data_IF_044577873568
#
_entry.id   IF_044577873568
#
_cell.length_a   1.000
_cell.length_b   1.000
_cell.length_c   1.000
_cell.angle_alpha   90.00
_cell.angle_beta   90.00
_cell.angle_gamma   90.00
#
_symmetry.space_group_name_H-M   'P 1'
#
loop_
_entity.id
_entity.type
_entity.pdbx_description
1 polymer ?
#
# COMPACT_ATOMS: atom_id res chain seq x y z
N UNK A 1 7.94 -3.97 13.30
CA UNK A 1 7.11 -4.78 12.15
C UNK A 1 5.85 -3.48 11.40
N UNK A 2 6.34 -4.10 9.65
CA UNK A 2 5.35 -3.05 9.06
C UNK A 2 4.65 -3.99 8.01
N UNK A 3 3.48 -3.05 8.02
CA UNK A 3 2.45 -3.65 7.34
C UNK A 3 2.27 -3.33 6.48
N UNK A 4 2.26 -3.77 5.04
CA UNK A 4 1.67 -2.98 3.72
C UNK A 4 0.90 -4.00 2.82
N UNK A 5 -0.58 -3.45 2.83
CA UNK A 5 -1.77 -3.87 1.85
C UNK A 5 -1.06 -3.50 0.40
N UNK A 6 -0.95 -4.35 -0.35
CA UNK A 6 -1.38 -4.34 -2.00
C UNK A 6 -2.48 -4.42 -2.79
N UNK A 7 -2.99 -3.61 -2.61
CA UNK A 7 -4.94 -3.90 -3.56
C UNK A 7 -5.64 -2.45 -3.40
N UNK A 8 -6.04 -2.25 -4.71
CA UNK A 8 -7.21 -1.23 -4.62
C UNK A 8 -8.23 -1.55 -3.95
N UNK A 9 -8.53 -0.60 -3.04
CA UNK A 9 -9.79 -0.63 -2.28
C UNK A 9 -9.74 -0.67 -0.60
N UNK A 10 -10.57 -0.42 -0.33
CA UNK A 10 -11.02 -0.16 0.98
C UNK A 10 -10.04 -1.21 2.01
N UNK A 11 -8.98 -0.87 2.87
CA UNK A 11 -8.46 -1.89 3.85
C UNK A 11 -8.80 -1.40 5.34
N UNK A 12 -8.56 -2.73 6.25
CA UNK A 12 -8.59 -2.58 7.58
C UNK A 12 -7.38 -3.15 7.98
N UNK A 13 -6.90 -2.96 8.96
CA UNK A 13 -5.66 -3.30 9.78
C UNK A 13 -6.62 -2.81 11.36
N UNK A 14 -6.39 -3.86 12.64
CA UNK A 14 -6.91 -3.95 13.84
C UNK A 14 -5.57 -5.41 14.52
N UNK A 15 -5.62 -3.98 15.95
CA UNK A 15 -4.69 -4.26 16.67
C UNK A 15 -4.76 -4.77 17.93
N UNK A 16 -5.19 -5.78 18.22
CA UNK A 16 -6.12 -5.59 19.60
C UNK A 16 -4.90 -6.91 20.64
N UNK A 17 -4.96 -6.53 21.95
CA UNK A 17 -3.91 -7.08 22.96
C UNK A 17 -4.83 -7.85 23.52
N UNK A 18 -4.42 -8.63 23.83
CA UNK A 18 -4.66 -9.91 25.32
C UNK A 18 -3.93 -9.93 26.53
N UNK A 19 -4.16 -9.90 27.11
CA UNK A 19 -3.53 -9.62 28.47
C UNK A 19 -4.37 -11.05 29.37
N UNK A 20 -4.76 -11.54 28.87
CA UNK A 20 -5.31 -12.90 29.66
C UNK A 20 -4.68 -13.72 30.10
N UNK A 21 -4.37 -14.24 31.54
CA UNK A 21 -3.40 -15.06 32.10
C UNK A 21 -1.93 -14.57 32.15
N UNK A 22 -1.71 -12.93 31.74
CA UNK A 22 -0.44 -12.70 32.01
C UNK A 22 0.62 -12.86 31.27
N UNK A 23 0.44 -13.58 29.58
CA UNK A 23 0.37 -13.66 28.13
C UNK A 23 0.03 -11.89 27.71
N UNK A 24 0.89 -11.68 27.56
CA UNK A 24 1.09 -9.98 26.21
C UNK A 24 0.86 -10.68 24.88
N UNK A 25 0.07 -10.78 24.74
CA UNK A 25 -0.45 -11.62 23.12
C UNK A 25 -0.87 -10.22 22.14
N UNK A 26 0.06 -10.07 20.93
CA UNK A 26 -0.59 -8.96 20.16
C UNK A 26 -1.30 -9.60 18.87
N UNK A 27 -2.30 -9.45 18.54
CA UNK A 27 -3.33 -9.79 17.32
C UNK A 27 -3.03 -8.92 16.24
N UNK A 28 -2.69 -9.17 15.27
CA UNK A 28 -3.03 -8.13 14.58
C UNK A 28 -4.00 -9.04 12.87
N UNK A 29 -5.01 -8.22 13.17
CA UNK A 29 -5.48 -8.53 11.91
C UNK A 29 -5.71 -7.62 10.81
N UNK A 30 -5.76 -7.97 9.53
CA UNK A 30 -5.18 -7.62 8.24
C UNK A 30 -6.56 -7.66 7.20
N UNK A 31 -7.15 -6.78 6.36
CA UNK A 31 -7.86 -7.32 5.60
C UNK A 31 -8.60 -6.30 4.96
N UNK A 32 -9.48 -6.43 3.83
CA UNK A 32 -10.91 -6.04 3.38
C UNK A 32 -11.66 -5.40 4.57
N UNK A 33 -12.03 -4.14 4.48
CA UNK A 33 -12.82 -3.50 5.29
C UNK A 33 -14.03 -4.04 4.97
N UNK A 34 -14.76 -4.22 6.58
CA UNK A 34 -16.51 -5.07 5.68
C UNK A 34 -17.31 -3.86 6.23
N UNK A 35 -16.70 -2.75 6.71
CA UNK A 35 -17.74 -1.67 7.25
C UNK A 35 -18.66 -1.05 5.79
N UNK A 36 -19.92 -1.02 5.79
CA UNK A 36 -20.78 -0.65 4.44
C UNK A 36 -19.89 -1.78 3.13
N UNK A 37 -19.95 -2.31 3.61
CA UNK A 37 -19.68 -3.88 1.96
C UNK A 37 -19.90 -5.16 2.44
N UNK A 38 -20.74 -5.56 1.33
CA UNK A 38 -21.47 -7.09 1.34
C UNK A 38 -20.64 -7.33 -0.08
N UNK A 39 -20.01 -8.90 0.22
CA UNK A 39 -19.60 -9.83 -1.13
C UNK A 39 -20.57 -11.09 -1.03
N UNK A 40 -21.58 -11.01 -1.76
CA UNK A 40 -22.46 -12.67 -2.27
C UNK A 40 -21.27 -13.07 -2.99
N UNK A 41 -21.17 -14.65 -2.25
CA UNK A 41 -19.99 -15.42 -3.39
C UNK A 41 -21.14 -16.39 -3.59
N UNK A 42 -21.37 -16.73 -4.84
CA UNK A 42 -22.14 -17.99 -5.28
C UNK A 42 -21.53 -19.19 -5.16
N UNK A 43 -22.20 -20.32 -5.24
CA UNK A 43 -21.93 -21.64 -5.19
C UNK A 43 -20.78 -22.10 -6.68
N UNK A 44 -19.37 -22.40 -6.47
CA UNK A 44 -18.45 -23.18 -7.02
C UNK A 44 -17.67 -21.55 -7.18
N UNK A 45 -18.22 -20.30 -7.34
CA UNK A 45 -17.38 -18.87 -6.97
C UNK A 45 -16.39 -18.67 -6.39
N UNK A 46 -14.91 -17.88 -6.66
CA UNK A 46 -14.47 -18.08 -6.12
C UNK A 46 -13.75 -16.59 -5.72
N UNK A 47 -13.23 -15.95 -4.93
CA UNK A 47 -13.22 -14.72 -4.30
C UNK A 47 -11.63 -14.60 -3.70
N UNK A 48 -10.60 -13.52 -4.45
CA UNK A 48 -9.14 -13.69 -4.12
C UNK A 48 -9.21 -11.92 -4.02
N UNK A 49 -8.35 -12.28 -2.56
CA UNK A 49 -8.72 -11.22 -1.44
C UNK A 49 -7.10 -10.46 -2.27
N UNK A 50 -6.87 -9.19 -2.34
CA UNK A 50 -6.23 -8.56 -2.43
C UNK A 50 -4.69 -9.27 -1.25
N UNK A 51 -3.49 -8.61 -2.12
CA UNK A 51 -2.13 -9.63 -1.46
C UNK A 51 -1.48 -8.48 -0.14
N UNK A 52 -1.45 -9.68 0.98
CA UNK A 52 -0.76 -8.40 1.98
C UNK A 52 0.76 -9.20 2.22
N UNK A 53 1.46 -7.91 2.08
CA UNK A 53 3.03 -8.10 2.23
C UNK A 53 3.24 -7.30 3.73
N UNK A 54 4.22 -8.26 4.43
CA UNK A 54 5.00 -8.13 5.46
C UNK A 54 6.26 -7.85 5.58
N UNK A 55 6.29 -7.20 6.48
CA UNK A 55 8.30 -7.17 6.48
C UNK A 55 8.81 -7.05 8.32
N UNK A 56 9.87 -7.65 8.05
CA UNK A 56 10.16 -7.61 9.50
C UNK A 56 11.69 -7.12 9.04
N UNK A 57 11.57 -6.30 10.85
CA UNK A 57 12.92 -5.20 10.75
C UNK A 57 13.30 -5.31 11.94
N UNK A 58 15.02 -5.82 12.39
CA UNK A 58 15.69 -4.96 13.90
C UNK A 58 15.88 -3.80 13.81
N UNK A 59 16.19 -3.30 12.64
CA UNK A 59 16.81 -1.65 12.44
C UNK A 59 15.70 -1.03 12.38
N UNK A 60 14.94 -1.40 13.23
CA UNK A 60 13.81 0.30 13.18
C UNK A 60 12.65 0.19 11.96
N UNK A 61 11.77 0.86 12.07
CA UNK A 61 11.26 1.22 10.75
C UNK A 61 11.81 2.19 9.36
N UNK A 62 13.22 2.26 9.62
CA UNK A 62 13.84 2.58 8.55
C UNK A 62 14.35 1.52 7.81
N UNK A 63 14.68 0.87 8.48
CA UNK A 63 14.84 -1.31 7.71
C UNK A 63 13.57 -1.57 7.24
N UNK A 64 12.96 -1.72 7.60
CA UNK A 64 11.45 -2.33 7.37
C UNK A 64 11.02 -1.45 5.69
N UNK A 65 11.00 -0.20 6.10
CA UNK A 65 10.86 0.84 4.57
C UNK A 65 11.28 0.48 3.56
N UNK A 66 12.97 0.43 3.74
CA UNK A 66 13.88 -0.36 2.90
C UNK A 66 13.63 -1.46 2.12
N UNK A 67 12.88 -2.51 3.34
CA UNK A 67 12.48 -3.71 2.47
C UNK A 67 11.63 -3.62 1.59
N UNK A 68 10.50 -2.75 2.20
CA UNK A 68 9.40 -2.62 1.10
C UNK A 68 10.06 -1.65 -0.40
N UNK A 69 10.51 -0.80 -0.32
CA UNK A 69 11.10 -0.43 -1.34
C UNK A 69 11.95 -1.08 -1.99
N UNK A 70 12.64 -1.75 -1.68
CA UNK A 70 13.36 -2.97 -2.85
C UNK A 70 12.21 -4.02 -3.30
N UNK A 71 11.42 -4.41 -2.47
CA UNK A 71 10.48 -5.11 -3.03
C UNK A 71 9.73 -4.66 -4.13
N UNK A 72 9.39 -3.63 -4.01
CA UNK A 72 8.55 -2.66 -5.12
C UNK A 72 9.19 -2.28 -6.11
N UNK A 73 10.66 -2.02 -6.23
CA UNK A 73 11.29 -2.27 -7.41
C UNK A 73 11.91 -3.27 -7.96
N UNK A 74 12.01 -4.43 -7.08
CA UNK A 74 12.17 -5.73 -7.91
C UNK A 74 10.34 -6.59 -8.58
N UNK A 75 9.66 -6.03 -8.46
CA UNK A 75 8.25 -6.97 -8.94
C UNK A 75 7.15 -6.41 -8.86
N UNK A 76 7.01 -4.84 -8.13
CA UNK A 76 5.79 -4.15 -8.39
C UNK A 76 5.67 -3.03 -9.23
N UNK A 77 6.71 -2.53 -9.49
CA UNK A 77 6.72 -0.98 -10.54
C UNK A 77 6.95 -1.88 -11.86
N UNK A 78 5.82 -1.08 -12.49
CA UNK A 78 6.12 -1.40 -13.67
C UNK A 78 7.17 -0.46 -14.48
N UNK A 79 8.18 -1.53 -15.54
CA UNK A 79 9.19 -0.56 -16.34
C UNK A 79 10.18 -0.54 -15.30
N UNK A 80 10.82 -1.35 -14.07
CA UNK A 80 11.73 -0.86 -12.78
C UNK A 80 12.66 -0.57 -12.97
N UNK A 81 12.99 -1.53 -14.31
CA UNK A 81 15.10 -0.95 -14.42
C UNK A 81 15.19 0.25 -15.74
N UNK A 82 13.47 0.50 -16.24
CA UNK A 82 13.99 2.13 -17.02
C UNK A 82 14.23 3.40 -15.91
N UNK A 83 14.55 4.47 -16.17
CA UNK A 83 14.62 5.74 -15.56
C UNK A 83 13.33 6.39 -15.77
N UNK A 84 12.48 7.15 -14.67
CA UNK A 84 11.44 8.14 -15.15
C UNK A 84 11.45 8.85 -15.18
N UNK A 85 10.23 9.32 -16.61
CA UNK A 85 10.32 10.42 -16.87
C UNK A 85 10.19 11.23 -16.18
N UNK A 86 10.57 12.94 -16.19
CA UNK A 86 10.32 14.08 -15.45
C UNK A 86 9.05 14.58 -15.65
N UNK A 87 8.34 14.46 -14.82
CA UNK A 87 6.85 14.93 -15.05
C UNK A 87 6.43 16.31 -14.72
N UNK A 88 6.26 17.49 -15.22
CA UNK A 88 5.47 18.59 -14.86
C UNK A 88 4.37 18.76 -14.47
N UNK A 89 3.85 18.83 -13.74
CA UNK A 89 2.34 19.10 -13.01
C UNK A 89 2.20 21.14 -13.60
N UNK A 90 1.17 20.64 -14.37
CA UNK A 90 1.46 22.65 -14.76
C UNK A 90 0.30 22.89 -13.83
N UNK A 91 -0.72 22.36 -13.26
CA UNK A 91 -1.97 22.40 -12.65
C UNK A 91 -1.91 23.79 -12.04
N UNK A 92 -0.95 24.21 -10.70
CA UNK A 92 -0.76 25.13 -10.06
C UNK A 92 0.20 26.20 -10.64
N UNK A 93 0.44 26.08 -11.66
CA UNK A 93 1.37 27.32 -12.14
C UNK A 93 0.09 27.93 -12.77
N UNK A 94 -0.22 27.25 -14.28
CA UNK A 94 -0.95 27.66 -15.09
C UNK A 94 -2.33 27.79 -15.37
N UNK A 95 -2.60 26.48 -14.68
CA UNK A 95 -3.80 25.62 -15.08
C UNK A 95 -4.18 24.80 -16.08
N UNK A 96 -5.41 25.44 -17.17
CA UNK A 96 -5.68 25.53 -18.20
C UNK A 96 -4.81 26.04 -19.41
N UNK A 97 -4.62 26.88 -19.11
CA UNK A 97 -3.65 27.86 -19.99
C UNK A 97 -1.92 27.79 -19.96
N UNK A 98 -2.21 26.33 -20.66
CA UNK A 98 -0.76 25.63 -20.99
C UNK A 98 -0.09 26.12 -22.28
N UNK A 99 0.79 26.95 -22.25
CA UNK A 99 1.93 27.60 -23.19
C UNK A 99 3.16 26.74 -23.03
N UNK A 100 3.69 26.68 -24.26
CA UNK A 100 5.12 26.17 -24.05
C UNK A 100 6.15 27.67 -23.62
N UNK A 101 5.81 28.68 -23.73
CA UNK A 101 6.50 29.87 -23.41
C UNK A 101 6.48 29.97 -21.31
N UNK A 102 5.53 29.55 -20.92
CA UNK A 102 5.58 29.60 -19.47
C UNK A 102 5.79 28.26 -18.86
N UNK A 103 6.03 27.72 -19.56
CA UNK A 103 6.87 26.02 -19.32
C UNK A 103 8.57 25.85 -19.31
N UNK A 104 9.32 26.90 -19.35
CA UNK A 104 10.55 26.84 -19.73
C UNK A 104 11.21 28.04 -18.85
N UNK A 105 10.44 28.66 -17.60
CA UNK A 105 10.74 29.38 -16.64
C UNK A 105 10.86 28.64 -15.02
#
# INVERSE_FOLDING_TARGET
>A
MELFYVGGGRTKIRIDSDDTYGSHVHHVFAGMNEEASEYKLEPREKFTTPKLALTYSCEGLGGASRNFHRWARMGMVHNCDKPRDILLNSWEGVYLNIKEQEMDQ
#
